data_IF_426377707985
#
_entry.id   IF_426377707985
#
_cell.length_a   1.000
_cell.length_b   1.000
_cell.length_c   1.000
_cell.angle_alpha   90.00
_cell.angle_beta   90.00
_cell.angle_gamma   90.00
#
_symmetry.space_group_name_H-M   'P 1'
#
loop_
_entity.id
_entity.type
_entity.pdbx_description
1 polymer ?
#
# COMPACT_ATOMS: atom_id res chain seq x y z
N UNK A 1 1.55 -16.52 13.27
CA UNK A 1 1.67 -15.88 12.43
C UNK A 1 2.79 -14.52 12.84
N UNK A 2 2.65 -14.65 14.25
CA UNK A 2 3.21 -13.07 15.00
C UNK A 2 4.69 -13.26 15.09
N UNK A 3 5.35 -14.26 15.04
CA UNK A 3 7.09 -14.61 15.13
C UNK A 3 7.90 -13.70 13.83
N UNK A 4 7.06 -13.88 12.74
CA UNK A 4 7.86 -13.90 11.45
C UNK A 4 7.12 -12.23 10.78
N UNK A 5 5.98 -11.50 11.35
CA UNK A 5 5.66 -10.04 11.46
C UNK A 5 6.56 -9.25 11.32
N UNK A 6 7.33 -9.25 12.27
CA UNK A 6 8.37 -8.28 13.48
C UNK A 6 9.46 -8.00 12.16
N UNK A 7 10.13 -8.85 12.06
CA UNK A 7 11.76 -9.16 11.06
C UNK A 7 10.94 -8.47 9.47
N UNK A 8 9.88 -8.46 8.67
CA UNK A 8 9.27 -8.55 7.94
C UNK A 8 9.02 -6.87 7.53
N UNK A 9 8.59 -6.30 8.83
CA UNK A 9 8.35 -4.88 8.99
C UNK A 9 9.67 -4.51 9.15
N UNK A 10 10.51 -4.68 9.41
CA UNK A 10 11.70 -4.34 9.61
C UNK A 10 12.74 -4.62 9.07
N UNK A 11 12.39 -5.63 8.17
CA UNK A 11 13.24 -5.45 6.78
C UNK A 11 12.68 -4.35 5.41
N UNK A 12 11.19 -4.36 5.74
CA UNK A 12 10.21 -3.11 4.86
C UNK A 12 10.92 -2.17 4.87
N UNK A 13 11.00 -1.13 6.67
CA UNK A 13 11.45 -0.35 7.06
C UNK A 13 13.08 -0.01 6.53
N UNK A 14 13.72 -0.75 7.15
CA UNK A 14 15.09 -0.45 6.18
C UNK A 14 15.10 -0.13 4.68
N UNK A 15 14.56 -1.01 3.71
CA UNK A 15 14.74 -0.53 2.66
C UNK A 15 13.79 0.78 2.31
N UNK A 16 12.80 0.87 2.74
CA UNK A 16 12.18 2.41 2.58
C UNK A 16 13.17 3.60 2.98
N UNK A 17 14.21 3.03 4.15
CA UNK A 17 14.67 4.10 4.62
C UNK A 17 16.04 4.40 3.92
N UNK A 18 16.66 2.81 2.91
CA UNK A 18 17.63 3.64 2.15
C UNK A 18 17.08 3.35 0.84
N UNK A 19 15.61 3.34 0.20
CA UNK A 19 15.12 3.79 -0.94
C UNK A 19 14.84 5.55 -1.13
N UNK A 20 14.36 6.03 0.00
CA UNK A 20 14.17 7.51 0.13
C UNK A 20 15.13 8.48 0.65
N UNK A 21 16.31 8.80 -0.69
CA UNK A 21 16.97 9.29 -0.76
C UNK A 21 17.08 9.80 -2.00
N UNK A 22 15.48 10.46 -2.04
CA UNK A 22 15.36 11.19 -3.69
C UNK A 22 15.75 12.84 -3.20
N UNK A 23 16.14 13.25 -4.56
CA UNK A 23 16.88 14.49 -4.86
C UNK A 23 16.07 14.73 -6.10
N UNK A 24 15.68 16.25 -5.86
CA UNK A 24 15.17 16.91 -7.53
C UNK A 24 16.15 16.84 -8.87
N UNK A 25 15.45 16.56 -9.60
CA UNK A 25 15.76 16.15 -10.85
C UNK A 25 14.72 16.57 -11.74
N UNK A 26 15.34 17.13 -12.58
CA UNK A 26 14.64 17.57 -13.84
C UNK A 26 15.21 16.72 -15.31
N UNK A 27 13.78 16.61 -15.90
CA UNK A 27 13.63 15.76 -16.88
C UNK A 27 14.37 16.16 -18.26
N UNK A 28 15.32 15.32 -18.55
CA UNK A 28 16.28 15.06 -19.81
C UNK A 28 15.63 14.73 -20.95
N UNK A 29 14.47 14.25 -21.12
CA UNK A 29 13.37 14.20 -22.38
C UNK A 29 12.60 15.36 -22.87
N UNK A 30 12.09 15.96 -21.68
CA UNK A 30 11.46 17.35 -22.30
C UNK A 30 11.78 18.56 -21.19
N UNK A 31 12.27 19.68 -22.08
CA UNK A 31 12.56 20.43 -21.24
C UNK A 31 11.42 21.46 -20.34
N UNK A 32 11.75 21.49 -19.24
CA UNK A 32 11.54 22.30 -18.24
C UNK A 32 10.43 21.84 -17.63
N UNK A 33 10.12 20.44 -17.38
CA UNK A 33 9.32 19.27 -16.96
C UNK A 33 10.03 18.45 -15.78
N UNK A 34 9.43 18.20 -14.52
CA UNK A 34 9.83 17.62 -13.48
C UNK A 34 8.73 16.06 -13.67
N UNK A 35 9.06 15.26 -13.46
CA UNK A 35 8.22 14.01 -13.30
C UNK A 35 9.13 12.83 -13.06
N UNK A 36 7.96 12.61 -11.86
CA UNK A 36 8.59 10.92 -11.51
C UNK A 36 8.81 9.97 -12.67
N UNK A 37 10.73 9.81 -12.69
CA UNK A 37 11.07 9.22 -13.48
C UNK A 37 11.10 7.55 -13.54
N UNK A 38 10.55 7.03 -12.07
CA UNK A 38 9.85 5.28 -12.15
C UNK A 38 8.43 5.08 -12.90
N UNK A 39 7.78 6.35 -12.64
CA UNK A 39 6.51 6.42 -13.87
C UNK A 39 6.45 6.29 -15.26
N UNK A 40 7.38 7.82 -15.61
CA UNK A 40 7.84 7.56 -16.89
C UNK A 40 8.86 6.77 -17.91
N UNK A 41 9.70 6.20 -16.96
CA UNK A 41 10.64 4.89 -17.63
C UNK A 41 11.74 5.42 -18.32
N UNK A 42 11.68 7.04 -19.27
CA UNK A 42 12.26 7.53 -19.88
C UNK A 42 13.93 7.14 -20.21
N UNK A 43 14.22 7.25 -18.72
CA UNK A 43 16.03 6.73 -18.32
C UNK A 43 15.85 5.71 -17.73
N UNK A 44 17.02 5.23 -18.75
CA UNK A 44 17.09 3.73 -17.67
C UNK A 44 18.15 3.93 -16.69
N UNK A 45 19.06 4.62 -16.76
CA UNK A 45 19.73 5.11 -15.94
C UNK A 45 19.50 5.48 -14.12
N UNK A 46 18.46 6.19 -14.37
CA UNK A 46 18.20 6.35 -13.38
C UNK A 46 16.99 5.74 -12.74
N UNK A 47 16.57 4.54 -13.38
CA UNK A 47 16.08 3.43 -12.54
C UNK A 47 16.68 2.71 -11.57
N UNK A 48 16.73 2.75 -10.44
CA UNK A 48 17.11 1.77 -9.66
C UNK A 48 16.43 0.31 -9.75
N UNK A 49 17.44 -1.01 -8.93
CA UNK A 49 16.70 -2.18 -9.26
C UNK A 49 15.99 -2.23 -8.58
N UNK A 50 14.68 -2.85 -8.58
CA UNK A 50 13.43 -3.38 -7.87
C UNK A 50 13.93 -3.67 -7.11
N UNK A 51 13.33 -3.92 -5.59
CA UNK A 51 13.70 -5.15 -4.67
C UNK A 51 12.04 -5.32 -4.22
N UNK A 52 11.70 -6.83 -4.18
CA UNK A 52 10.16 -7.02 -3.28
C UNK A 52 10.77 -7.79 -1.83
N UNK A 53 9.77 -7.28 -1.19
CA UNK A 53 10.13 -8.27 0.09
C UNK A 53 8.90 -8.71 0.40
N UNK A 54 8.67 -10.16 0.49
CA UNK A 54 7.83 -11.09 1.32
C UNK A 54 7.59 -11.90 2.27
N UNK A 55 6.79 -12.15 3.10
CA UNK A 55 6.41 -12.75 3.82
C UNK A 55 6.53 -14.28 3.72
N UNK A 56 5.78 -15.01 2.36
CA UNK A 56 5.55 -16.07 1.87
C UNK A 56 6.08 -16.40 0.41
N UNK A 57 5.82 -16.99 -0.02
CA UNK A 57 6.10 -17.60 -1.49
C UNK A 57 5.42 -16.62 -2.71
N UNK A 58 6.62 -15.77 -3.39
CA UNK A 58 5.97 -15.03 -4.40
C UNK A 58 5.31 -15.44 -4.87
N UNK A 59 3.92 -15.14 -5.48
CA UNK A 59 3.10 -15.48 -6.57
C UNK A 59 3.56 -14.61 -7.69
N UNK A 60 4.19 -13.76 -7.58
CA UNK A 60 4.36 -13.17 -9.23
C UNK A 60 5.58 -12.29 -8.35
N UNK A 61 6.15 -12.00 -9.73
CA UNK A 61 7.85 -11.14 -9.72
C UNK A 61 6.99 -9.43 -10.24
N UNK A 62 7.18 -8.43 -9.50
CA UNK A 62 6.94 -6.93 -9.84
C UNK A 62 7.60 -5.77 -9.26
N UNK A 63 8.04 -4.90 -9.60
CA UNK A 63 8.64 -4.02 -9.55
C UNK A 63 8.11 -2.85 -8.68
N UNK A 64 7.79 -2.78 -7.21
CA UNK A 64 7.43 -1.22 -6.79
C UNK A 64 7.04 -2.22 -5.28
N UNK A 65 7.22 -1.15 -3.95
CA UNK A 65 6.95 -1.20 -2.26
C UNK A 65 5.30 -1.36 -2.65
N UNK A 66 4.99 -2.36 -2.60
CA UNK A 66 3.76 -2.71 -2.87
C UNK A 66 3.22 -4.38 -1.54
N UNK A 67 1.69 -3.52 -1.24
CA UNK A 67 1.24 -4.86 -0.39
C UNK A 67 -0.01 -5.49 -1.21
N UNK A 68 0.84 -7.23 -0.33
CA UNK A 68 -0.57 -7.59 -0.94
C UNK A 68 -0.76 -8.41 0.86
N UNK A 69 -1.84 -8.18 0.74
CA UNK A 69 -2.54 -8.53 2.34
C UNK A 69 -3.36 -10.03 2.27
N UNK A 70 -2.84 -11.08 3.20
CA UNK A 70 -2.98 -12.19 3.50
C UNK A 70 -4.60 -12.56 3.45
N UNK A 71 -5.26 -12.56 2.22
CA UNK A 71 -6.80 -12.50 2.23
C UNK A 71 -7.29 -14.05 2.59
N UNK A 72 -7.43 -14.43 3.62
CA UNK A 72 -7.95 -15.92 4.41
C UNK A 72 -9.26 -16.49 3.29
N UNK A 73 -10.04 -15.63 3.75
CA UNK A 73 -11.66 -15.84 3.11
C UNK A 73 -12.02 -14.66 1.80
N UNK A 74 -13.13 -15.17 1.23
CA UNK A 74 -13.63 -14.62 0.13
C UNK A 74 -14.16 -13.26 0.63
N UNK A 75 -14.91 -13.04 1.82
CA UNK A 75 -15.09 -12.29 2.25
C UNK A 75 -14.38 -11.31 2.65
N UNK A 76 -13.24 -11.52 2.82
CA UNK A 76 -11.48 -10.17 3.58
C UNK A 76 -11.12 -10.27 1.62
N UNK A 77 -11.03 -11.01 0.90
CA UNK A 77 -10.67 -10.52 -0.44
C UNK A 77 -11.46 -9.33 -0.95
N UNK A 78 -12.91 -9.11 -0.88
CA UNK A 78 -13.56 -8.58 -1.00
C UNK A 78 -14.05 -7.36 -0.14
N UNK A 79 -13.66 -7.39 1.07
CA UNK A 79 -13.46 -6.16 1.68
C UNK A 79 -12.02 -5.65 1.85
N UNK A 80 -11.33 -5.87 1.37
CA UNK A 80 -9.84 -5.68 1.30
C UNK A 80 -10.00 -4.56 0.02
N UNK A 81 -10.54 -5.28 -0.98
CA UNK A 81 -10.74 -5.06 -2.45
C UNK A 81 -11.61 -3.48 -2.60
N UNK A 82 -12.35 -3.49 -1.45
CA UNK A 82 -13.35 -2.11 -1.48
C UNK A 82 -13.02 -1.12 -0.33
N UNK A 83 -12.17 -1.63 0.85
CA UNK A 83 -11.24 -0.35 1.19
C UNK A 83 -10.25 0.14 0.63
N UNK A 84 -9.27 -0.64 -0.25
CA UNK A 84 -8.57 -0.22 -1.09
C UNK A 84 -9.32 0.70 -1.58
N UNK A 85 -9.69 0.25 -2.63
CA UNK A 85 -10.77 1.31 -3.78
C UNK A 85 -11.37 2.56 -2.80
N UNK A 86 -11.63 2.17 -1.88
CA UNK A 86 -12.21 3.67 -1.17
C UNK A 86 -11.07 4.22 -0.76
N UNK A 87 -9.84 4.32 -0.41
CA UNK A 87 -8.68 4.87 -0.11
C UNK A 87 -8.24 5.81 -1.51
N UNK A 88 -8.09 5.51 -2.32
CA UNK A 88 -7.62 5.43 -3.80
C UNK A 88 -8.52 6.77 -4.49
N UNK A 89 -9.88 6.64 -4.19
CA UNK A 89 -10.58 7.33 -4.29
C UNK A 89 -10.81 8.70 -3.57
N UNK A 90 -9.50 8.35 -2.14
CA UNK A 90 -9.36 10.00 -1.75
C UNK A 90 -7.82 10.23 -1.83
N UNK A 91 -6.93 10.11 -2.99
CA UNK A 91 -5.76 9.88 -3.08
C UNK A 91 -5.59 11.62 -3.16
N UNK A 92 -6.06 11.97 -3.40
CA UNK A 92 -5.94 13.90 -3.71
C UNK A 92 -6.39 14.38 -2.03
N UNK A 93 -6.43 14.10 -0.91
CA UNK A 93 -6.34 14.38 0.46
C UNK A 93 -5.01 13.54 0.81
N UNK A 94 -4.48 12.66 0.51
CA UNK A 94 -3.87 11.53 0.43
C UNK A 94 -2.58 11.65 -0.28
N UNK A 95 -1.83 12.66 -0.36
CA UNK A 95 -0.99 12.62 -1.86
C UNK A 95 0.16 11.73 -1.92
N UNK A 96 0.52 10.69 -1.29
CA UNK A 96 1.24 9.83 -1.21
C UNK A 96 0.63 8.47 -2.25
N UNK A 97 -1.24 8.24 -1.88
CA UNK A 97 -1.09 7.11 -2.60
C UNK A 97 -0.98 7.32 -4.78
N UNK A 98 -1.51 6.48 -5.07
CA UNK A 98 -1.58 6.31 -6.32
C UNK A 98 -2.82 6.19 -6.59
N UNK A 99 -3.34 6.64 -7.29
CA UNK A 99 -5.07 6.57 -8.13
C UNK A 99 -5.82 5.09 -8.74
N UNK A 100 -4.54 4.19 -8.87
CA UNK A 100 -4.70 2.81 -9.53
C UNK A 100 -3.39 2.14 -9.02
N UNK A 101 -3.53 0.96 -8.20
CA UNK A 101 -2.29 0.12 -8.16
C UNK A 101 -1.90 -0.11 -9.34
N UNK A 102 -0.45 -0.61 -8.93
CA UNK A 102 0.14 -1.55 -9.83
C UNK A 102 -0.06 -2.47 -10.09
N UNK A 103 -0.36 -2.97 -11.18
CA UNK A 103 -0.89 -4.55 -11.66
C UNK A 103 -0.23 -5.73 -10.71
N UNK A 104 -0.99 -6.55 -10.15
CA UNK A 104 -0.66 -7.62 -9.18
C UNK A 104 -0.35 -7.62 -7.88
N UNK A 105 -1.12 -5.96 -6.89
CA UNK A 105 -1.19 -5.71 -5.85
C UNK A 105 -2.35 -4.11 -5.49
N UNK A 106 -2.64 -4.99 -4.22
CA UNK A 106 -4.13 -4.36 -3.76
C UNK A 106 -3.91 -2.71 -3.79
N UNK A 107 -2.67 -2.07 -2.97
CA UNK A 107 -2.12 -0.90 -2.84
C UNK A 107 -1.03 -0.39 -3.54
N UNK A 108 -0.63 0.80 -3.64
CA UNK A 108 0.41 1.32 -4.25
C UNK A 108 0.86 2.92 -3.83
N UNK A 109 1.88 3.30 -3.25
CA UNK A 109 2.19 4.73 -2.70
C UNK A 109 3.25 5.01 -3.77
N UNK A 110 3.32 6.33 -4.66
CA UNK A 110 4.40 7.22 -4.97
C UNK A 110 4.88 8.16 -4.68
N UNK A 111 6.22 8.14 -3.64
CA UNK A 111 6.88 9.34 -3.11
C UNK A 111 7.75 9.77 -3.94
N UNK A 112 7.45 11.13 -4.15
CA UNK A 112 8.27 11.72 -4.56
C UNK A 112 9.61 12.81 -3.67
N UNK A 113 10.27 13.34 -4.82
CA UNK A 113 11.06 14.40 -3.77
C UNK A 113 10.27 15.38 -3.29
N UNK A 114 9.24 16.17 -3.57
CA UNK A 114 8.21 17.07 -3.59
C UNK A 114 7.77 16.71 -2.18
N UNK A 115 7.51 15.23 -1.51
CA UNK A 115 6.56 15.00 -0.50
C UNK A 115 7.99 14.50 0.63
N UNK A 116 9.45 14.60 0.33
CA UNK A 116 10.34 14.73 1.40
C UNK A 116 11.15 16.00 1.69
N UNK A 117 10.59 16.94 0.49
CA UNK A 117 10.78 18.32 0.86
C UNK A 117 9.54 19.27 2.16
N UNK A 118 8.91 18.43 1.88
CA UNK A 118 7.65 19.21 2.70
C UNK A 118 7.19 18.56 3.66
N UNK A 119 7.30 17.25 3.96
CA UNK A 119 7.73 15.83 4.91
C UNK A 119 9.04 15.30 5.52
N UNK A 120 9.05 15.16 7.10
CA UNK A 120 10.34 14.31 7.53
C UNK A 120 10.23 12.98 6.57
N UNK A 121 11.44 12.35 6.09
CA UNK A 121 11.12 11.38 5.73
C UNK A 121 10.87 9.73 6.50
N UNK A 122 11.50 10.38 7.39
CA UNK A 122 11.24 9.48 8.72
C UNK A 122 9.86 8.95 9.06
N UNK A 123 9.29 10.04 9.22
CA UNK A 123 7.75 9.75 9.02
C UNK A 123 6.95 9.52 7.80
N UNK A 124 7.21 9.39 7.08
CA UNK A 124 7.02 8.85 5.63
C UNK A 124 7.29 7.47 5.90
N UNK A 125 8.54 7.10 6.18
CA UNK A 125 9.20 5.64 6.59
C UNK A 125 8.00 5.14 7.57
N UNK A 126 7.60 5.71 8.99
CA UNK A 126 6.47 5.25 10.02
C UNK A 126 5.26 4.92 9.75
N UNK A 127 4.88 5.91 8.70
CA UNK A 127 3.25 6.31 8.15
C UNK A 127 3.11 5.22 7.49
N UNK A 128 4.12 4.57 6.15
CA UNK A 128 3.88 3.30 5.33
C UNK A 128 3.68 2.13 6.42
N UNK A 129 4.77 2.00 7.18
CA UNK A 129 4.97 0.95 8.23
C UNK A 129 3.37 0.90 9.26
N UNK A 130 3.04 1.59 9.72
CA UNK A 130 2.01 1.78 10.70
C UNK A 130 0.46 2.03 9.71
N UNK A 131 0.98 1.77 8.59
CA UNK A 131 -0.54 1.39 7.54
C UNK A 131 -0.65 0.05 7.24
N UNK A 132 0.69 -0.43 6.84
CA UNK A 132 0.64 -1.34 7.05
C UNK A 132 0.26 -2.72 8.02
N UNK A 133 0.52 -2.33 8.92
CA UNK A 133 -0.11 -3.16 10.36
C UNK A 133 -1.94 -2.84 10.62
N UNK A 134 -1.87 -1.48 10.70
CA UNK A 134 -3.30 -1.33 10.79
C UNK A 134 -4.49 -1.93 9.96
N UNK A 135 -4.13 -2.04 8.35
CA UNK A 135 -4.72 -2.63 7.32
C UNK A 135 -5.51 -4.00 7.98
N UNK A 136 -4.78 -4.48 8.17
CA UNK A 136 -5.13 -6.30 8.76
C UNK A 136 -5.88 -6.32 9.71
N UNK A 137 -5.81 -5.20 10.56
CA UNK A 137 -6.56 -5.00 11.74
C UNK A 137 -7.95 -4.69 11.02
N UNK A 138 -8.18 -3.59 10.65
CA UNK A 138 -9.36 -3.06 10.17
C UNK A 138 -9.75 -3.71 9.52
N UNK A 139 -9.51 -4.58 8.59
CA UNK A 139 -10.38 -5.79 7.26
C UNK A 139 -11.02 -7.08 8.79
N UNK A 140 -10.02 -7.29 9.64
CA UNK A 140 -10.42 -8.17 10.45
C UNK A 140 -11.59 -7.92 11.45
N UNK A 141 -11.29 -6.45 11.58
CA UNK A 141 -12.61 -5.91 12.34
C UNK A 141 -13.96 -5.46 11.64
N UNK A 142 -13.44 -5.03 10.25
CA UNK A 142 -14.91 -5.00 9.33
C UNK A 142 -15.62 -6.46 9.31
N UNK A 143 -14.98 -7.38 9.23
CA UNK A 143 -15.30 -8.75 9.01
C UNK A 143 -16.18 -9.23 9.89
N UNK A 144 -15.45 -8.87 11.64
CA UNK A 144 -16.52 -9.12 12.52
C UNK A 144 -17.88 -8.25 12.48
N UNK A 145 -17.86 -7.13 12.38
CA UNK A 145 -18.94 -5.76 12.02
C UNK A 145 -19.89 -6.48 11.28
N UNK A 146 -19.67 -7.12 9.97
CA UNK A 146 -20.32 -7.77 8.99
C UNK A 146 -21.16 -9.16 9.62
N UNK A 147 -20.37 -10.11 10.20
CA UNK A 147 -20.94 -11.48 10.32
C UNK A 147 -22.02 -10.75 12.02
N UNK A 148 -21.70 -10.16 12.78
CA UNK A 148 -22.60 -9.84 14.06
C UNK A 148 -23.79 -9.08 13.82
N UNK A 149 -23.47 -8.26 12.00
CA UNK A 149 -25.22 -7.32 11.60
C UNK A 149 -25.65 -8.05 11.17
N UNK A 150 -25.07 -9.32 10.38
CA UNK A 150 -25.71 -10.58 9.55
C UNK A 150 -26.54 -11.70 10.57
N UNK A 151 -26.12 -11.48 12.04
CA UNK A 151 -26.43 -12.21 12.96
C UNK A 151 -28.03 -11.72 13.40
N UNK A 152 -27.57 -10.21 13.73
CA UNK A 152 -28.51 -9.23 14.16
C UNK A 152 -30.05 -9.90 13.19
N UNK A 153 -29.90 -9.22 12.11
CA UNK A 153 -30.51 -9.58 10.91
C UNK A 153 -31.00 -11.03 10.50
N UNK A 154 -30.51 -11.37 11.07
CA UNK A 154 -31.53 -12.85 10.85
C UNK A 154 -32.34 -13.52 12.36
N UNK A 155 -32.21 -12.92 13.42
CA UNK A 155 -32.74 -13.19 14.41
C UNK A 155 -33.87 -12.23 14.43
N UNK A 156 -33.67 -11.05 13.91
CA UNK A 156 -35.02 -9.99 14.01
C UNK A 156 -35.83 -10.68 12.76
N UNK A 157 -35.46 -11.07 11.44
CA UNK A 157 -36.23 -11.96 10.93
C UNK A 157 -36.83 -12.88 10.80
N UNK A 158 -36.50 -13.78 12.04
CA UNK A 158 -36.94 -15.01 12.62
C UNK A 158 -37.82 -14.57 13.89
N UNK A 159 -37.92 -13.88 14.06
CA UNK A 159 -38.96 -13.29 15.60
C UNK A 159 -40.30 -12.88 14.76
N UNK A 160 -40.44 -13.13 13.56
CA UNK A 160 -41.02 -12.03 12.65
C UNK A 160 -42.52 -13.32 12.15
N UNK A 161 -41.84 -14.36 12.27
CA UNK A 161 -42.08 -15.74 11.77
C UNK A 161 -42.71 -16.42 12.95
#
# INVERSE_FOLDING_TARGET
MTATLRPYLSAVRATLQAALCLENFSSQVVERHNKPEVEVRSSKELLLQPVTISMSTPQLPGNTFLLCSHQADEIEKILCHKFMRFMMMRAENFFILRRKPVEGYDISFLITNFHTEQMYKHKLVDFVIHFMEEIDKEISEMKLSVNARARIVAEEFLKNF
#
